data_IF_460857572015
#
_entry.id   IF_460857572015
#
_cell.length_a   1.000
_cell.length_b   1.000
_cell.length_c   1.000
_cell.angle_alpha   90.00
_cell.angle_beta   90.00
_cell.angle_gamma   90.00
#
_symmetry.space_group_name_H-M   'P 1'
#
loop_
_entity.id
_entity.type
_entity.pdbx_description
1 polymer ?
#
# COMPACT_ATOMS: atom_id res chain seq x y z
N UNK A 1 21.68 -20.88 -16.84
CA UNK A 1 22.37 -20.24 -17.42
C UNK A 1 21.97 -18.62 -16.89
N UNK A 2 22.83 -18.04 -16.34
CA UNK A 2 22.48 -16.45 -15.42
C UNK A 2 23.14 -15.95 -16.48
N UNK A 3 22.21 -14.89 -17.08
CA UNK A 3 22.31 -13.88 -18.12
C UNK A 3 22.71 -12.39 -16.80
N UNK A 4 24.08 -11.99 -17.40
CA UNK A 4 23.99 -10.44 -16.86
C UNK A 4 24.09 -9.58 -17.92
N UNK A 5 23.56 -8.41 -17.34
CA UNK A 5 23.13 -7.13 -18.64
C UNK A 5 23.65 -6.09 -17.72
N UNK A 6 24.65 -5.90 -18.09
CA UNK A 6 25.74 -4.46 -18.38
C UNK A 6 25.42 -3.37 -18.70
N UNK A 7 24.69 -3.29 -20.47
CA UNK A 7 25.08 -2.39 -21.33
C UNK A 7 23.68 -1.04 -20.87
N UNK A 8 24.57 -0.37 -21.12
CA UNK A 8 23.22 1.11 -21.23
C UNK A 8 21.96 0.88 -21.49
N UNK A 9 21.42 0.51 -22.46
CA UNK A 9 20.04 0.52 -23.23
C UNK A 9 19.25 -0.77 -22.28
N UNK A 10 20.22 -2.10 -22.23
CA UNK A 10 19.26 -3.53 -21.58
C UNK A 10 19.24 -3.01 -20.15
N UNK A 11 19.77 -2.21 -19.35
CA UNK A 11 19.49 -1.89 -17.63
C UNK A 11 18.30 -0.71 -17.93
N UNK A 12 18.74 0.03 -18.30
CA UNK A 12 17.35 0.86 -18.70
C UNK A 12 16.29 0.79 -18.57
N UNK A 13 16.38 0.06 -20.20
CA UNK A 13 14.70 -0.84 -20.67
C UNK A 13 14.58 -1.83 -19.00
N UNK A 14 15.11 -2.44 -18.67
CA UNK A 14 14.70 -3.22 -17.51
C UNK A 14 14.75 -2.56 -16.59
N UNK A 15 15.17 -1.45 -15.94
CA UNK A 15 14.91 -0.04 -14.92
C UNK A 15 13.62 0.38 -15.21
N UNK A 16 13.38 0.62 -16.27
CA UNK A 16 11.95 1.44 -16.85
C UNK A 16 10.86 0.34 -16.35
N UNK A 17 11.04 -0.66 -17.41
CA UNK A 17 9.81 -1.79 -17.38
C UNK A 17 9.29 -2.49 -16.74
N UNK A 18 10.09 -3.27 -15.84
CA UNK A 18 10.05 -3.80 -14.69
C UNK A 18 10.18 -3.30 -13.31
N UNK A 19 11.64 -2.60 -12.61
CA UNK A 19 11.50 -1.97 -11.53
C UNK A 19 11.04 -1.12 -11.34
N UNK A 20 10.49 -0.19 -12.05
CA UNK A 20 9.47 1.04 -11.91
C UNK A 20 8.05 0.70 -11.19
N UNK A 21 8.02 -0.54 -12.01
CA UNK A 21 5.96 -0.93 -12.42
C UNK A 21 5.99 -2.54 -10.97
N UNK A 22 6.75 -3.39 -10.77
CA UNK A 22 6.46 -4.47 -10.61
C UNK A 22 7.10 -4.36 -9.23
N UNK A 23 6.96 -5.04 -8.06
CA UNK A 23 6.93 -4.78 -6.54
C UNK A 23 8.49 -5.42 -6.23
N UNK A 24 9.67 -4.48 -6.04
CA UNK A 24 11.22 -4.61 -5.43
C UNK A 24 11.18 -5.07 -4.37
N UNK A 25 12.01 -5.73 -3.74
CA UNK A 25 12.32 -5.66 -2.86
C UNK A 25 14.50 -5.47 -2.15
N UNK A 26 14.92 -5.54 -1.32
CA UNK A 26 15.77 -5.79 -0.97
C UNK A 26 15.88 -6.97 0.37
N UNK A 27 17.24 -7.66 0.22
CA UNK A 27 17.37 -8.78 1.23
C UNK A 27 18.10 -8.31 2.90
N UNK A 28 17.39 -8.39 3.92
CA UNK A 28 18.22 -7.55 4.85
C UNK A 28 17.89 -8.97 5.55
N UNK A 29 18.84 -9.65 6.27
CA UNK A 29 19.25 -11.16 7.08
C UNK A 29 18.31 -11.93 6.87
N UNK A 30 18.50 -11.98 5.21
CA UNK A 30 17.89 -13.56 4.55
C UNK A 30 16.67 -12.52 4.31
N UNK A 31 15.89 -11.93 5.02
CA UNK A 31 14.67 -11.54 4.88
C UNK A 31 13.72 -10.45 3.86
N UNK A 32 13.37 -10.33 3.00
CA UNK A 32 12.73 -9.94 1.95
C UNK A 32 12.29 -8.21 2.48
N UNK A 33 12.71 -7.24 2.11
CA UNK A 33 12.09 -5.88 2.46
C UNK A 33 11.55 -5.38 1.82
N UNK A 34 10.05 -5.03 1.28
CA UNK A 34 9.26 -3.93 0.36
C UNK A 34 10.44 -2.80 0.17
N UNK A 35 10.82 -2.48 -1.34
CA UNK A 35 11.30 -1.35 -1.36
C UNK A 35 10.31 -0.59 -2.67
N UNK A 36 9.96 0.68 -2.32
CA UNK A 36 9.50 1.26 -3.12
C UNK A 36 10.23 2.46 -4.18
N UNK A 37 9.99 2.00 -5.30
CA UNK A 37 10.41 2.38 -6.54
C UNK A 37 9.74 3.81 -6.68
N UNK A 38 10.14 5.35 -6.50
CA UNK A 38 9.72 6.70 -6.64
C UNK A 38 10.21 6.52 -8.42
N UNK A 39 11.33 5.72 -8.93
CA UNK A 39 10.75 6.36 -10.52
C UNK A 39 12.52 6.33 -10.68
N UNK A 40 12.49 6.80 -12.19
CA UNK A 40 14.38 6.83 -12.69
C UNK A 40 14.38 7.98 -12.71
N UNK A 41 15.68 8.65 -12.39
CA UNK A 41 16.65 10.03 -12.08
C UNK A 41 17.04 10.05 -13.81
N UNK A 42 18.05 8.83 -14.67
CA UNK A 42 18.03 8.66 -15.89
C UNK A 42 18.52 7.38 -16.10
N UNK A 43 18.83 7.41 -17.00
CA UNK A 43 19.23 5.76 -17.62
C UNK A 43 19.41 4.72 -16.10
N UNK A 44 20.11 5.19 -15.73
CA UNK A 44 21.28 4.26 -14.56
C UNK A 44 20.96 4.57 -13.54
N UNK A 45 20.26 5.63 -13.06
CA UNK A 45 19.93 6.00 -11.55
C UNK A 45 18.91 5.54 -11.28
N UNK A 46 18.14 5.11 -10.07
CA UNK A 46 17.15 4.68 -9.58
C UNK A 46 16.61 5.20 -8.27
N UNK A 47 15.74 5.85 -8.11
CA UNK A 47 15.07 6.57 -6.81
C UNK A 47 14.13 5.16 -6.10
N UNK A 48 14.24 5.31 -4.88
CA UNK A 48 13.95 4.14 -3.84
C UNK A 48 13.66 4.71 -2.64
N UNK A 49 12.51 4.46 -2.09
CA UNK A 49 12.28 4.57 -0.76
C UNK A 49 12.51 3.29 0.01
N UNK A 50 13.48 3.11 1.08
CA UNK A 50 13.62 2.36 1.88
C UNK A 50 13.04 1.99 3.06
N UNK A 51 12.28 0.96 3.79
CA UNK A 51 11.54 1.13 5.23
C UNK A 51 12.53 1.71 5.85
N UNK A 52 11.42 2.22 7.22
CA UNK A 52 12.20 2.36 8.42
C UNK A 52 13.24 1.50 9.44
N UNK A 53 14.58 1.92 9.39
CA UNK A 53 15.05 0.64 10.54
C UNK A 53 16.08 -0.52 9.27
N UNK A 54 16.09 0.11 8.00
CA UNK A 54 16.86 -0.67 6.88
C UNK A 54 18.50 0.07 7.47
N UNK A 55 19.14 -1.17 7.46
CA UNK A 55 20.83 -1.18 7.59
C UNK A 55 21.25 0.25 6.35
N UNK A 56 22.36 1.41 6.80
CA UNK A 56 22.94 2.05 5.94
C UNK A 56 23.81 1.36 5.46
N UNK A 57 24.16 1.04 4.28
CA UNK A 57 24.88 0.42 3.31
C UNK A 57 25.18 1.44 1.80
N UNK A 58 26.92 1.01 1.79
CA UNK A 58 27.41 1.61 0.34
C UNK A 58 26.91 0.89 -0.86
N UNK A 59 26.41 -0.20 -0.41
CA UNK A 59 25.65 -0.79 -1.71
C UNK A 59 24.39 -1.32 -1.47
N UNK A 60 23.52 -1.50 -2.92
CA UNK A 60 22.28 -2.21 -2.56
C UNK A 60 21.85 -3.36 -3.68
N UNK A 61 21.23 -4.35 -3.21
CA UNK A 61 21.02 -5.42 -4.26
C UNK A 61 19.13 -5.33 -4.52
N UNK A 62 18.58 -5.16 -5.37
CA UNK A 62 17.81 -4.41 -5.69
C UNK A 62 17.38 -6.14 -6.25
N UNK A 63 15.58 -6.41 -5.96
CA UNK A 63 15.41 -7.71 -6.68
C UNK A 63 13.84 -7.51 -6.69
N UNK A 64 13.64 -8.36 -8.20
CA UNK A 64 11.99 -8.58 -8.34
C UNK A 64 11.85 -9.68 -9.14
N UNK A 65 10.80 -10.51 -9.09
CA UNK A 65 10.66 -11.17 -9.98
C UNK A 65 9.45 -10.86 -11.13
N UNK A 66 10.27 -11.47 -12.17
CA UNK A 66 9.29 -11.49 -13.63
C UNK A 66 8.98 -12.84 -14.53
N UNK A 67 7.94 -13.38 -14.67
CA UNK A 67 8.17 -14.54 -15.96
C UNK A 67 9.08 -15.69 -15.10
N UNK A 68 8.72 -15.80 -13.86
CA UNK A 68 10.05 -17.34 -13.54
C UNK A 68 11.23 -17.00 -13.48
N UNK A 69 11.36 -15.58 -13.97
CA UNK A 69 13.12 -15.22 -13.56
C UNK A 69 13.32 -13.56 -12.84
N UNK A 70 14.23 -14.21 -11.57
CA UNK A 70 14.62 -12.98 -10.98
C UNK A 70 15.59 -12.02 -11.38
N UNK A 71 15.69 -11.51 -10.61
CA UNK A 71 16.07 -9.95 -11.56
C UNK A 71 16.75 -9.10 -10.37
N UNK A 72 17.91 -9.43 -10.12
CA UNK A 72 19.10 -8.61 -9.21
C UNK A 72 19.38 -7.31 -10.03
N UNK A 73 19.47 -6.42 -9.82
CA UNK A 73 19.80 -5.11 -10.26
C UNK A 73 20.83 -4.77 -8.95
N UNK A 74 22.76 -4.61 -9.09
CA UNK A 74 23.56 -4.23 -8.49
C UNK A 74 23.50 -2.76 -8.25
N UNK A 75 23.31 -2.15 -7.53
CA UNK A 75 24.05 -0.80 -6.95
C UNK A 75 24.32 -0.31 -5.94
N UNK A 76 25.55 0.95 -6.60
CA UNK A 76 25.93 2.03 -5.15
C UNK A 76 25.37 3.04 -4.86
N UNK A 77 25.13 2.95 -3.63
CA UNK A 77 24.09 4.48 -3.07
C UNK A 77 24.80 5.65 -3.07
N UNK A 78 24.23 6.36 -4.14
CA UNK A 78 25.22 7.65 -4.38
C UNK A 78 24.81 8.62 -3.18
N UNK A 79 23.86 8.91 -2.97
CA UNK A 79 22.72 9.87 -2.00
C UNK A 79 22.66 8.78 -1.03
N UNK A 80 21.92 9.05 0.28
CA UNK A 80 21.10 8.35 1.56
C UNK A 80 20.60 10.12 2.05
N UNK A 81 18.67 10.03 2.14
CA UNK A 81 18.48 10.73 3.20
C UNK A 81 17.75 10.29 4.59
N UNK A 82 18.19 9.92 5.37
CA UNK A 82 17.93 9.42 6.59
C UNK A 82 16.07 9.93 6.92
N UNK A 83 16.83 11.26 6.73
CA UNK A 83 15.12 11.33 7.35
C UNK A 83 13.83 10.81 6.95
N UNK A 84 13.73 10.36 5.29
CA UNK A 84 12.89 9.55 5.00
C UNK A 84 13.18 8.26 4.14
N UNK A 85 14.38 7.87 4.29
CA UNK A 85 14.77 6.35 3.88
C UNK A 85 14.93 6.55 2.06
N UNK A 86 14.98 7.52 1.80
CA UNK A 86 14.94 7.74 0.30
C UNK A 86 16.34 7.83 -0.11
N UNK A 87 16.54 6.84 -1.03
CA UNK A 87 18.40 6.49 -1.81
C UNK A 87 17.96 6.71 -3.21
N UNK A 88 19.31 7.46 -3.78
CA UNK A 88 19.34 7.47 -5.15
C UNK A 88 20.62 6.37 -5.44
N UNK A 89 20.47 5.33 -6.25
CA UNK A 89 20.94 3.85 -6.73
C UNK A 89 21.27 4.33 -8.08
N UNK A 90 22.56 4.24 -8.56
CA UNK A 90 23.16 3.74 -9.61
C UNK A 90 23.53 2.56 -9.48
N UNK A 91 22.72 2.28 -10.62
CA UNK A 91 22.95 0.34 -11.35
C UNK A 91 24.00 0.06 -12.06
N UNK A 92 24.60 -0.84 -11.55
CA UNK A 92 25.83 -0.91 -12.37
C UNK A 92 25.50 -2.00 -13.47
N UNK A 93 24.93 -2.88 -12.90
CA UNK A 93 24.34 -4.50 -13.68
C UNK A 93 23.33 -4.79 -13.36
N UNK A 94 22.54 -6.04 -13.66
CA UNK A 94 21.12 -6.31 -13.72
C UNK A 94 21.80 -7.74 -13.75
N UNK A 95 21.40 -8.93 -13.05
CA UNK A 95 21.90 -10.60 -13.06
C UNK A 95 20.45 -10.72 -13.45
N UNK A 96 20.06 -11.69 -14.42
CA UNK A 96 18.91 -12.63 -14.58
C UNK A 96 19.20 -13.96 -14.42
N UNK A 97 18.34 -14.40 -13.48
CA UNK A 97 18.40 -16.54 -13.10
C UNK A 97 17.08 -16.29 -13.28
N UNK A 98 17.11 -17.99 -13.28
CA UNK A 98 15.90 -18.65 -13.31
C UNK A 98 15.23 -18.60 -11.62
N UNK A 99 14.36 -17.91 -11.29
CA UNK A 99 13.87 -17.87 -9.74
C UNK A 99 13.22 -19.24 -9.42
N UNK A 100 14.38 -19.72 -8.43
CA UNK A 100 14.42 -21.17 -7.96
C UNK A 100 13.58 -20.46 -6.82
N UNK A 101 12.36 -20.98 -6.32
CA UNK A 101 11.45 -20.70 -5.09
C UNK A 101 12.70 -21.33 -3.87
N UNK A 102 12.83 -20.67 -3.26
CA UNK A 102 13.65 -20.59 -2.11
C UNK A 102 12.63 -20.96 -0.49
N UNK A 103 11.38 -20.38 -0.34
CA UNK A 103 10.92 -20.21 0.67
C UNK A 103 9.93 -21.54 0.75
N UNK A 104 10.36 -21.97 1.84
CA UNK A 104 9.73 -23.25 2.64
C UNK A 104 8.11 -22.55 3.23
N UNK A 105 7.36 -23.66 2.27
CA UNK A 105 5.74 -23.04 2.55
C UNK A 105 4.87 -24.23 3.75
N UNK A 106 4.23 -23.46 4.12
CA UNK A 106 3.12 -24.31 4.95
C UNK A 106 2.30 -24.92 4.31
N UNK A 107 2.33 -26.00 4.09
CA UNK A 107 0.86 -26.20 3.13
C UNK A 107 -0.26 -26.64 4.03
N UNK A 108 -1.25 -26.64 3.46
CA UNK A 108 -2.87 -26.17 4.37
C UNK A 108 -3.59 -27.18 4.17
N UNK A 109 -3.25 -28.64 5.33
CA UNK A 109 -4.28 -29.49 4.86
C UNK A 109 -5.97 -29.06 4.82
N UNK A 110 -6.71 -30.15 4.21
CA UNK A 110 -8.02 -29.46 3.86
C UNK A 110 -9.08 -29.48 5.72
N UNK A 111 -8.49 -30.23 6.70
CA UNK A 111 -8.68 -29.83 8.09
C UNK A 111 -8.40 -28.50 8.49
N UNK A 112 -7.44 -27.88 8.46
CA UNK A 112 -7.14 -26.56 8.70
C UNK A 112 -8.37 -25.64 8.55
N UNK A 113 -8.82 -24.60 9.05
CA UNK A 113 -9.89 -23.96 8.48
C UNK A 113 -9.26 -22.71 8.53
N UNK A 114 -8.68 -22.63 8.20
CA UNK A 114 -7.55 -21.16 7.61
C UNK A 114 -8.56 -20.63 6.23
N UNK A 115 -9.03 -19.52 5.96
CA UNK A 115 -9.91 -19.17 5.02
C UNK A 115 -9.73 -17.88 4.37
N UNK A 116 -10.02 -17.54 3.72
CA UNK A 116 -9.94 -15.70 3.00
C UNK A 116 -11.20 -15.63 2.28
N UNK A 117 -11.83 -14.59 2.94
CA UNK A 117 -13.20 -14.09 2.90
C UNK A 117 -13.01 -12.49 2.32
N UNK A 118 -13.97 -12.04 1.74
CA UNK A 118 -14.20 -10.62 1.57
C UNK A 118 -13.10 -10.20 0.43
N UNK A 119 -13.10 -11.03 -0.59
CA UNK A 119 -11.93 -11.00 -1.49
C UNK A 119 -12.46 -9.67 -2.60
N UNK A 120 -11.71 -8.75 -2.37
CA UNK A 120 -12.09 -7.40 -3.62
C UNK A 120 -11.12 -7.18 -4.73
N UNK A 121 -10.87 -6.65 -5.88
CA UNK A 121 -9.58 -5.51 -6.64
C UNK A 121 -9.90 -4.54 -6.14
N UNK A 122 -8.50 -4.06 -5.75
CA UNK A 122 -7.98 -2.75 -5.21
C UNK A 122 -8.73 -1.87 -6.20
N UNK A 123 -8.41 -2.40 -7.54
CA UNK A 123 -9.33 -1.41 -8.82
C UNK A 123 -10.90 -1.15 -8.64
N UNK A 124 -11.44 -2.20 -7.96
CA UNK A 124 -13.37 -2.20 -8.54
C UNK A 124 -13.42 -1.30 -6.85
N UNK A 125 -12.24 -1.38 -5.66
CA UNK A 125 -12.95 -0.23 -4.48
C UNK A 125 -12.81 0.93 -5.55
N UNK A 126 -12.00 2.01 -6.36
CA UNK A 126 -11.87 2.96 -6.53
C UNK A 126 -12.88 3.05 -7.87
N UNK A 127 -12.91 2.02 -8.19
CA UNK A 127 -14.05 2.81 -9.73
C UNK A 127 -15.56 2.84 -8.67
N UNK A 128 -15.50 2.15 -7.69
CA UNK A 128 -16.91 2.12 -6.78
C UNK A 128 -17.20 3.87 -6.62
N UNK A 129 -16.42 4.22 -6.28
CA UNK A 129 -16.10 5.61 -5.40
C UNK A 129 -17.00 6.75 -6.90
N UNK A 130 -16.40 6.20 -7.93
CA UNK A 130 -17.12 7.04 -9.21
C UNK A 130 -18.68 7.11 -9.36
N UNK A 131 -19.52 6.07 -8.59
CA UNK A 131 -20.43 6.29 -9.05
C UNK A 131 -21.19 6.77 -7.76
N UNK A 132 -22.23 7.69 -8.08
CA UNK A 132 -23.34 8.25 -7.34
C UNK A 132 -24.25 7.72 -6.51
N UNK A 133 -23.64 7.06 -5.38
CA UNK A 133 -24.76 6.33 -4.59
C UNK A 133 -25.40 7.55 -3.42
N UNK A 134 -26.71 7.44 -3.51
CA UNK A 134 -27.05 8.32 -2.33
C UNK A 134 -27.41 8.27 -0.82
N UNK A 135 -26.45 6.88 -0.82
CA UNK A 135 -26.67 6.46 0.76
C UNK A 135 -24.77 6.74 1.17
N UNK A 136 -24.07 6.35 0.18
CA UNK A 136 -22.70 7.58 0.52
C UNK A 136 -22.44 8.92 0.73
N UNK A 137 -23.23 9.58 -0.02
CA UNK A 137 -23.53 10.85 -0.22
C UNK A 137 -24.24 11.20 1.03
N UNK A 138 -25.02 10.93 1.81
CA UNK A 138 -25.80 10.94 3.18
C UNK A 138 -24.75 10.38 4.45
N UNK A 139 -24.04 9.30 4.23
CA UNK A 139 -23.20 9.37 5.04
C UNK A 139 -22.23 10.52 4.79
N UNK A 140 -21.47 11.00 4.13
CA UNK A 140 -20.68 11.72 3.80
C UNK A 140 -21.32 13.12 4.56
N UNK A 141 -22.10 13.52 4.19
CA UNK A 141 -22.85 14.83 4.13
C UNK A 141 -23.26 15.06 5.46
N UNK A 142 -23.72 13.87 6.63
CA UNK A 142 -24.16 13.64 8.08
C UNK A 142 -22.38 14.19 8.44
N UNK A 143 -21.38 13.73 8.31
CA UNK A 143 -19.49 13.90 9.34
C UNK A 143 -19.91 15.22 8.79
N UNK A 144 -19.62 16.06 7.42
CA UNK A 144 -19.14 16.67 7.08
C UNK A 144 -20.30 17.73 8.19
N UNK A 145 -21.47 17.55 7.75
CA UNK A 145 -22.28 19.13 9.19
C UNK A 145 -21.87 18.67 9.90
N UNK A 146 -21.71 17.70 10.70
CA UNK A 146 -20.71 17.67 12.58
C UNK A 146 -19.64 17.89 12.51
N UNK A 147 -19.01 17.58 11.56
CA UNK A 147 -17.80 18.23 11.59
C UNK A 147 -17.34 20.03 11.22
N UNK A 148 -18.87 20.88 10.66
CA UNK A 148 -18.41 22.07 10.72
C UNK A 148 -18.70 22.81 11.86
N UNK A 149 -19.82 21.63 12.90
CA UNK A 149 -20.30 22.57 14.30
C UNK A 149 -19.07 22.87 15.01
N UNK A 150 -17.93 22.43 15.08
CA UNK A 150 -16.55 22.55 16.09
C UNK A 150 -15.85 23.26 15.20
N UNK A 151 -15.75 23.01 13.67
CA UNK A 151 -14.68 23.17 12.95
C UNK A 151 -15.24 24.25 11.10
N UNK A 152 -15.76 25.71 11.36
CA UNK A 152 -16.46 25.47 10.13
C UNK A 152 -15.89 25.81 8.74
N UNK A 153 -14.07 25.83 8.63
CA UNK A 153 -13.33 25.94 7.58
C UNK A 153 -12.58 24.11 7.36
N UNK A 154 -14.07 23.12 8.13
CA UNK A 154 -14.08 21.70 7.58
C UNK A 154 -14.38 21.56 6.32
N UNK A 155 -13.76 20.37 5.53
CA UNK A 155 -14.25 19.57 4.41
C UNK A 155 -14.37 18.23 4.28
N UNK A 156 -14.91 17.54 3.77
CA UNK A 156 -14.70 16.20 3.17
C UNK A 156 -14.58 15.85 2.08
N UNK A 157 -13.47 15.53 1.43
CA UNK A 157 -13.46 15.12 0.10
C UNK A 157 -13.53 13.62 -0.38
N UNK A 158 -14.65 13.38 -1.06
CA UNK A 158 -15.07 12.02 -1.11
C UNK A 158 -14.66 11.59 -3.09
N UNK A 159 -14.04 11.16 -3.84
CA UNK A 159 -14.04 11.30 -4.84
C UNK A 159 -13.51 10.25 -5.58
N UNK A 160 -13.57 9.47 -6.89
CA UNK A 160 -13.17 8.55 -7.42
C UNK A 160 -11.46 9.27 -8.20
N UNK A 161 -11.46 10.55 -8.51
CA UNK A 161 -10.55 11.63 -8.93
C UNK A 161 -9.73 11.64 -7.64
N UNK A 162 -8.21 11.27 -7.39
CA UNK A 162 -7.39 12.16 -6.63
C UNK A 162 -7.15 13.51 -7.07
N UNK A 163 -7.52 14.59 -6.51
CA UNK A 163 -7.24 15.42 -6.32
C UNK A 163 -5.48 15.84 -5.91
N UNK A 164 -4.84 16.91 -5.81
CA UNK A 164 -3.42 16.61 -5.64
C UNK A 164 -2.87 16.77 -4.60
N UNK A 165 -4.41 16.79 -3.27
CA UNK A 165 -3.93 16.33 -1.50
C UNK A 165 -3.87 15.21 -1.57
N UNK A 166 -5.35 14.75 -1.71
CA UNK A 166 -5.36 12.88 -1.79
C UNK A 166 -3.65 12.53 -2.31
N UNK A 167 -3.55 12.80 -3.34
CA UNK A 167 -2.22 11.90 -4.10
C UNK A 167 -1.10 11.86 -3.48
N UNK A 168 -0.84 13.51 -2.74
CA UNK A 168 0.42 13.79 -2.47
C UNK A 168 0.20 12.70 -0.86
N UNK A 169 -0.86 12.77 -0.23
CA UNK A 169 -0.88 12.21 1.26
C UNK A 169 -0.65 10.55 0.94
N UNK A 170 -1.25 10.07 -0.15
CA UNK A 170 -1.40 8.58 -0.83
C UNK A 170 0.10 8.21 -1.22
N UNK A 171 0.58 9.40 -1.89
CA UNK A 171 2.28 8.76 -2.48
C UNK A 171 2.91 8.58 -1.44
N UNK A 172 2.72 9.77 -0.03
CA UNK A 172 3.82 9.43 0.93
C UNK A 172 3.49 8.35 2.18
N UNK A 173 2.15 8.17 1.56
CA UNK A 173 1.72 7.43 2.97
C UNK A 173 1.42 8.27 4.39
N UNK A 174 1.36 9.61 4.07
CA UNK A 174 1.24 10.45 5.68
C UNK A 174 0.17 11.42 5.48
N UNK A 175 -0.47 11.63 6.52
CA UNK A 175 -1.49 12.44 6.88
C UNK A 175 -0.91 13.98 6.72
N UNK A 176 -1.32 14.71 6.72
CA UNK A 176 -0.74 16.57 6.45
C UNK A 176 -1.52 17.23 8.24
N UNK A 177 -0.24 17.10 8.62
CA UNK A 177 -0.42 18.36 9.91
C UNK A 177 -0.01 19.35 9.85
N UNK A 178 -0.14 20.24 9.48
CA UNK A 178 1.16 21.70 9.84
C UNK A 178 -0.03 22.60 10.64
N UNK A 179 1.14 23.47 12.08
CA UNK A 179 0.82 23.35 13.25
C UNK A 179 1.05 25.60 12.86
N UNK A 180 1.87 25.49 11.55
CA UNK A 180 2.01 27.17 11.58
C UNK A 180 2.50 27.02 9.56
N UNK A 181 1.36 27.52 8.61
CA UNK A 181 2.33 27.75 7.41
C UNK A 181 3.17 28.41 6.81
N UNK A 182 3.15 29.73 7.84
CA UNK A 182 3.85 30.62 7.86
C UNK A 182 5.29 30.60 8.46
N UNK A 183 5.67 29.27 8.98
CA UNK A 183 6.73 29.04 9.31
C UNK A 183 7.88 29.18 8.35
N UNK A 184 9.69 29.94 8.94
CA UNK A 184 10.08 30.27 7.92
C UNK A 184 11.17 28.58 7.52
N UNK A 185 11.12 27.69 8.66
CA UNK A 185 11.92 26.56 8.31
C UNK A 185 10.67 25.08 8.34
N UNK A 186 10.39 24.71 9.40
CA UNK A 186 9.15 23.82 9.77
C UNK A 186 7.88 24.20 10.51
N UNK A 187 6.68 23.99 9.79
CA UNK A 187 5.67 24.06 10.25
C UNK A 187 4.56 23.09 10.83
N UNK A 188 5.42 21.79 10.30
CA UNK A 188 4.70 20.65 10.40
C UNK A 188 4.93 20.12 11.53
N UNK A 189 3.73 19.13 12.26
CA UNK A 189 3.91 18.82 13.46
C UNK A 189 4.53 17.62 14.03
N UNK A 190 5.45 17.41 13.05
CA UNK A 190 7.13 16.15 13.27
C UNK A 190 7.06 15.64 11.69
N UNK A 191 7.77 14.35 12.06
CA UNK A 191 8.54 13.17 11.02
C UNK A 191 7.41 12.43 10.51
N UNK A 192 6.67 12.26 11.43
CA UNK A 192 5.74 10.92 10.74
C UNK A 192 4.71 11.94 10.17
N UNK A 193 4.10 13.00 9.95
CA UNK A 193 3.30 13.49 8.69
C UNK A 193 4.28 14.15 7.70
N UNK A 194 3.30 14.57 6.72
CA UNK A 194 3.59 15.39 5.30
C UNK A 194 4.32 16.13 5.48
N UNK A 195 6.09 16.27 5.34
CA UNK A 195 7.25 17.04 5.07
C UNK A 195 6.72 18.12 5.03
N UNK A 196 7.22 19.42 5.80
CA UNK A 196 6.37 20.95 5.22
C UNK A 196 7.14 21.40 3.70
N UNK A 197 8.17 21.28 3.41
CA UNK A 197 8.45 21.10 1.90
C UNK A 197 7.82 20.54 0.78
N UNK A 198 7.33 19.47 1.08
CA UNK A 198 5.89 18.61 0.54
C UNK A 198 4.75 19.73 0.59
N UNK A 199 4.18 19.57 1.85
CA UNK A 199 3.37 20.85 2.28
C UNK A 199 3.13 21.98 1.07
N UNK A 200 4.16 22.94 1.60
CA UNK A 200 4.50 24.41 0.64
C UNK A 200 4.49 24.15 -0.67
N UNK A 201 4.34 23.10 -1.45
CA UNK A 201 4.49 22.87 -3.34
C UNK A 201 3.10 22.41 -3.44
N UNK A 202 2.00 21.55 -2.51
CA UNK A 202 0.54 21.44 -2.56
C UNK A 202 0.23 22.82 -2.56
N UNK A 203 0.46 23.95 -1.51
CA UNK A 203 -0.18 24.85 -1.20
C UNK A 203 -0.11 26.08 -2.70
N UNK A 204 1.05 25.57 -2.74
CA UNK A 204 1.55 27.16 -4.17
C UNK A 204 0.64 26.05 -5.79
N UNK A 205 -0.01 25.35 -5.58
CA UNK A 205 -0.72 24.78 -6.65
C UNK A 205 -2.31 24.73 -6.68
N UNK A 206 -2.25 25.09 -4.96
CA UNK A 206 -3.93 25.04 -4.73
C UNK A 206 -4.71 25.96 -4.39
N UNK A 207 -3.87 27.22 -4.12
CA UNK A 207 -4.05 28.55 -3.43
C UNK A 207 -5.30 28.42 -2.27
N UNK A 208 -4.93 28.50 -1.18
CA UNK A 208 -5.26 28.08 -0.02
C UNK A 208 -5.56 29.40 0.11
N UNK A 209 -6.78 30.09 1.11
CA UNK A 209 -7.20 31.40 1.30
C UNK A 209 -6.62 31.83 2.40
N UNK A 210 -6.28 33.33 2.36
CA UNK A 210 -5.30 33.75 3.25
C UNK A 210 -5.70 33.88 3.96
N UNK A 211 -5.08 33.93 5.42
CA UNK A 211 -5.16 33.76 6.76
C UNK A 211 -5.40 32.30 7.69
N UNK A 212 -5.46 31.33 7.06
CA UNK A 212 -5.70 29.76 7.43
C UNK A 212 -3.65 30.11 7.93
N UNK A 213 -3.69 29.38 9.21
CA UNK A 213 -2.23 29.10 9.75
C UNK A 213 -2.16 27.83 9.94
N UNK A 214 -3.25 27.26 10.08
CA UNK A 214 -2.93 25.60 10.20
C UNK A 214 -3.54 24.04 9.18
N UNK A 215 -3.66 23.02 9.17
CA UNK A 215 -3.92 22.04 7.93
C UNK A 215 -4.06 20.78 8.82
N UNK A 216 -5.22 20.11 9.40
CA UNK A 216 -4.92 18.71 9.16
C UNK A 216 -5.69 17.91 8.23
N UNK A 217 -4.98 16.86 7.65
CA UNK A 217 -5.73 16.28 6.17
C UNK A 217 -5.26 15.12 6.56
N UNK A 218 -6.95 14.13 6.45
CA UNK A 218 -6.34 12.85 6.85
C UNK A 218 -6.96 11.65 5.83
N UNK A 219 -6.56 10.88 5.65
CA UNK A 219 -6.71 9.96 4.34
C UNK A 219 -8.51 8.86 5.12
N UNK A 220 -9.33 8.81 4.07
CA UNK A 220 -10.36 7.84 4.21
C UNK A 220 -10.27 7.15 3.38
N UNK A 221 -9.78 5.70 4.63
CA UNK A 221 -9.37 4.53 3.59
C UNK A 221 -10.07 3.47 3.55
N UNK A 222 -10.16 2.86 2.71
CA UNK A 222 -10.99 1.27 2.65
C UNK A 222 -10.15 0.50 3.36
N UNK A 223 -10.72 -0.48 4.61
CA UNK A 223 -10.23 -1.32 5.22
C UNK A 223 -8.52 -0.60 5.18
N UNK A 224 -8.04 0.09 5.61
CA UNK A 224 -6.71 0.63 5.95
C UNK A 224 -5.57 0.73 4.97
N UNK A 225 -6.14 0.40 3.16
CA UNK A 225 -5.08 0.43 2.50
C UNK A 225 -5.34 1.31 1.19
N UNK A 226 -7.01 1.54 0.76
CA UNK A 226 -6.88 2.48 -0.69
C UNK A 226 -7.73 3.51 -0.80
N UNK A 227 -6.91 4.55 -0.83
CA UNK A 227 -7.78 5.84 -0.34
C UNK A 227 -9.01 6.12 -1.28
N UNK A 228 -10.29 6.91 -0.26
CA UNK A 228 -11.41 7.27 -1.26
C UNK A 228 -11.56 8.66 -1.01
N UNK A 229 -10.75 9.71 -0.06
CA UNK A 229 -10.89 10.62 0.16
C UNK A 229 -9.98 10.82 1.32
N UNK A 230 -10.48 12.20 1.55
CA UNK A 230 -9.87 12.67 2.73
C UNK A 230 -10.52 13.73 3.51
N UNK A 231 -10.48 13.58 5.17
CA UNK A 231 -11.04 14.43 6.19
C UNK A 231 -10.40 15.64 6.04
N UNK A 232 -10.14 17.32 6.05
CA UNK A 232 -9.63 18.49 6.11
C UNK A 232 -10.21 19.24 6.93
N UNK A 233 -9.29 19.57 7.82
CA UNK A 233 -10.03 20.83 9.04
C UNK A 233 -8.40 21.94 8.42
N UNK A 234 -9.04 23.07 8.52
CA UNK A 234 -8.22 24.44 8.48
C UNK A 234 -8.83 24.94 9.20
N UNK A 235 -7.77 26.22 9.77
CA UNK A 235 -7.67 27.20 10.69
C UNK A 235 -6.90 28.01 10.50
N UNK A 236 -7.55 29.47 11.53
CA UNK A 236 -6.72 30.71 11.34
C UNK A 236 -5.87 30.89 12.71
N UNK A 237 -5.75 29.42 13.81
CA UNK A 237 -5.25 29.69 14.51
C UNK A 237 -4.49 27.93 14.30
N UNK A 238 -3.49 27.65 15.27
CA UNK A 238 -2.80 26.57 15.43
C UNK A 238 -3.41 25.38 16.11
N UNK A 239 -4.04 24.00 15.04
CA UNK A 239 -4.19 23.40 15.46
C UNK A 239 -3.68 21.85 16.44
N UNK A 240 -4.75 21.16 17.94
CA UNK A 240 -3.65 21.03 18.28
C UNK A 240 -3.82 19.36 18.28
N UNK A 241 -2.84 18.39 18.74
CA UNK A 241 -3.01 16.81 18.97
C UNK A 241 -4.23 16.38 19.22
N UNK A 242 -5.05 17.15 19.73
CA UNK A 242 -6.92 16.68 20.21
C UNK A 242 -7.77 16.62 18.71
N UNK A 243 -7.69 17.96 18.05
CA UNK A 243 -7.85 18.32 16.77
C UNK A 243 -7.42 17.20 15.53
N UNK A 244 -6.48 16.97 15.56
CA UNK A 244 -6.11 15.89 14.80
C UNK A 244 -6.68 14.79 15.08
N UNK A 245 -6.40 14.13 16.35
CA UNK A 245 -7.57 12.68 16.85
C UNK A 245 -8.88 13.23 16.26
N UNK A 246 -9.45 14.08 16.73
CA UNK A 246 -11.09 14.12 16.17
C UNK A 246 -10.90 14.10 14.73
N UNK A 247 -10.34 14.69 13.87
CA UNK A 247 -10.10 14.35 12.17
C UNK A 247 -10.04 12.91 11.90
N UNK A 248 -8.80 11.95 12.73
CA UNK A 248 -8.67 10.75 12.26
C UNK A 248 -9.75 10.13 12.72
N UNK A 249 -10.28 10.31 13.93
CA UNK A 249 -12.00 9.28 14.39
C UNK A 249 -12.96 9.72 13.46
N UNK A 250 -12.99 10.69 12.56
CA UNK A 250 -13.71 11.40 11.49
C UNK A 250 -13.63 10.20 10.40
N UNK A 251 -12.36 10.67 9.81
CA UNK A 251 -11.96 9.69 9.15
C UNK A 251 -12.08 7.90 9.13
N UNK A 252 -11.65 7.67 9.71
CA UNK A 252 -12.02 6.19 10.13
C UNK A 252 -13.97 5.74 10.49
N UNK A 253 -14.23 6.87 11.23
CA UNK A 253 -16.23 6.53 11.42
C UNK A 253 -16.73 6.65 9.67
N UNK A 254 -16.16 7.18 9.08
CA UNK A 254 -16.84 7.57 7.93
C UNK A 254 -16.36 6.22 6.95
N UNK A 255 -15.35 5.75 7.03
CA UNK A 255 -14.91 4.79 6.08
C UNK A 255 -15.08 3.12 6.92
N UNK A 256 -15.83 3.17 7.86
CA UNK A 256 -16.48 2.07 8.95
C UNK A 256 -17.78 2.26 8.81
N UNK A 257 -18.46 3.33 8.42
CA UNK A 257 -20.05 3.60 8.01
C UNK A 257 -20.04 3.31 6.62
N UNK A 258 -19.54 3.46 5.42
CA UNK A 258 -19.10 2.77 4.13
C UNK A 258 -18.73 1.49 3.86
N UNK A 259 -18.38 1.17 4.44
CA UNK A 259 -18.19 -0.26 4.61
C UNK A 259 -18.79 -1.06 5.43
N UNK A 260 -19.72 -1.10 6.00
CA UNK A 260 -20.66 -1.60 7.20
C UNK A 260 -22.10 -1.19 5.84
N UNK A 261 -22.19 -0.64 5.30
CA UNK A 261 -23.25 -0.27 4.25
C UNK A 261 -23.68 -0.94 3.09
N UNK A 262 -22.19 -1.93 3.23
CA UNK A 262 -22.57 -2.80 1.66
C UNK A 262 -21.76 -2.28 0.49
N UNK A 263 -21.56 -1.31 0.42
CA UNK A 263 -21.22 -0.46 -1.19
C UNK A 263 -20.57 -0.91 -2.04
N UNK A 264 -19.57 -1.57 -1.25
CA UNK A 264 -18.35 -2.29 -1.87
C UNK A 264 -18.81 -3.54 -1.68
N UNK A 265 -18.56 -4.11 -3.47
CA UNK A 265 -18.91 -5.67 -3.53
C UNK A 265 -17.96 -6.12 -3.91
N UNK A 266 -17.74 -6.87 -2.60
CA UNK A 266 -16.78 -7.91 -2.19
C UNK A 266 -17.21 -9.30 -2.17
N UNK A 267 -16.12 -9.65 -2.58
CA UNK A 267 -16.69 -11.90 -2.94
C UNK A 267 -17.35 -11.74 -1.50
N UNK A 268 -18.43 -12.72 -2.23
CA UNK A 268 -19.02 -13.49 -0.76
C UNK A 268 -18.91 -15.04 -1.04
N UNK A 269 -17.65 -15.34 -1.29
CA UNK A 269 -17.12 -16.75 -1.34
C UNK A 269 -16.35 -17.20 -0.52
N UNK A 270 -16.21 -17.75 0.61
CA UNK A 270 -14.98 -18.12 1.67
C UNK A 270 -14.29 -19.23 0.66
N UNK A 271 -13.00 -19.14 0.17
CA UNK A 271 -12.55 -19.60 -0.25
C UNK A 271 -11.13 -20.55 0.42
N UNK A 272 -10.78 -21.73 0.35
CA UNK A 272 -10.15 -22.28 1.32
C UNK A 272 -8.44 -22.38 0.90
N UNK A 273 -7.38 -22.07 2.00
CA UNK A 273 -6.23 -21.50 1.44
C UNK A 273 -5.52 -23.20 1.34
N UNK A 274 -4.67 -23.02 0.48
CA UNK A 274 -3.92 -23.74 -0.21
C UNK A 274 -2.29 -24.24 0.60
N UNK A 275 -1.82 -22.88 0.47
CA UNK A 275 -0.77 -22.73 1.44
C UNK A 275 -0.50 -21.41 1.79
N UNK A 276 0.43 -20.93 3.20
CA UNK A 276 0.79 -19.90 3.03
C UNK A 276 2.23 -19.32 3.35
N UNK A 277 2.86 -18.35 3.13
CA UNK A 277 4.49 -18.34 3.36
C UNK A 277 4.59 -16.47 3.86
N UNK A 278 5.42 -16.36 4.68
CA UNK A 278 5.60 -14.87 5.16
C UNK A 278 5.69 -14.19 3.67
N UNK A 279 5.78 -14.43 2.31
CA UNK A 279 5.60 -13.46 0.78
C UNK A 279 4.42 -14.01 0.67
N UNK A 280 3.59 -15.18 0.49
CA UNK A 280 2.50 -14.81 -0.13
C UNK A 280 1.60 -16.04 0.40
N UNK A 281 0.46 -16.07 -0.47
CA UNK A 281 -0.55 -16.90 -0.07
C UNK A 281 -1.31 -17.75 -1.43
N UNK A 282 -1.56 -19.06 -1.32
CA UNK A 282 -2.08 -19.95 -2.17
C UNK A 282 -3.53 -20.16 -1.74
N UNK A 283 -4.91 -19.63 -2.73
CA UNK A 283 -6.07 -20.55 -2.41
C UNK A 283 -6.98 -20.85 -3.54
N UNK A 284 -8.27 -21.21 -3.27
CA UNK A 284 -8.78 -21.82 -4.09
C UNK A 284 -9.95 -21.36 -3.75
N UNK A 285 -10.61 -20.74 -5.36
CA UNK A 285 -11.80 -19.67 -5.82
C UNK A 285 -12.76 -20.59 -6.26
N UNK A 286 -14.06 -20.54 -6.43
CA UNK A 286 -14.97 -21.12 -7.32
C UNK A 286 -14.68 -20.47 -8.51
N UNK A 287 -14.64 -21.54 -9.52
CA UNK A 287 -15.37 -20.72 -11.16
C UNK A 287 -16.16 -19.83 -11.02
N UNK A 288 -16.39 -18.65 -11.38
CA UNK A 288 -17.68 -17.76 -11.88
C UNK A 288 -16.83 -16.26 -12.65
N UNK A 289 -18.13 -16.14 -13.61
CA UNK A 289 -18.37 -15.09 -14.37
C UNK A 289 -17.67 -13.91 -13.95
N UNK A 290 -18.02 -13.66 -12.39
CA UNK A 290 -17.70 -12.36 -12.32
C UNK A 290 -15.96 -12.11 -11.76
N UNK A 291 -15.50 -12.97 -11.05
CA UNK A 291 -14.08 -14.07 -10.30
C UNK A 291 -13.10 -12.98 -12.03
N UNK A 292 -13.69 -14.07 -13.23
CA UNK A 292 -12.71 -14.23 -14.31
C UNK A 292 -12.41 -12.63 -14.82
N UNK A 293 -13.92 -11.98 -14.49
CA UNK A 293 -14.00 -10.14 -15.34
C UNK A 293 -12.95 -9.42 -14.14
N UNK A 294 -12.69 -9.71 -12.95
CA UNK A 294 -12.63 -9.18 -11.98
C UNK A 294 -11.17 -9.15 -11.62
N UNK A 295 -10.58 -10.26 -12.02
CA UNK A 295 -9.41 -10.74 -11.25
C UNK A 295 -8.28 -10.91 -12.32
N UNK A 296 -7.17 -10.60 -12.65
CA UNK A 296 -6.00 -11.00 -13.20
C UNK A 296 -4.77 -10.82 -12.63
N UNK A 297 -4.07 -11.68 -13.18
CA UNK A 297 -2.41 -11.54 -13.04
C UNK A 297 -1.74 -10.24 -13.08
N UNK A 298 -1.07 -9.89 -11.92
CA UNK A 298 -0.80 -8.92 -11.44
C UNK A 298 -1.72 -7.29 -11.04
N UNK A 299 -2.85 -7.73 -10.87
CA UNK A 299 -3.85 -7.04 -10.28
C UNK A 299 -3.58 -7.05 -8.66
N UNK A 300 -3.74 -5.93 -8.14
CA UNK A 300 -3.72 -5.99 -6.56
C UNK A 300 -5.29 -6.37 -5.64
N UNK A 301 -5.29 -7.35 -4.80
CA UNK A 301 -6.76 -7.68 -4.07
C UNK A 301 -6.15 -7.32 -3.32
N UNK A 302 -7.13 -7.32 -2.09
CA UNK A 302 -7.89 -6.86 -0.58
C UNK A 302 -8.68 -8.24 -0.39
N UNK A 303 -8.35 -8.84 0.99
CA UNK A 303 -8.70 -9.67 1.30
C UNK A 303 -8.60 -9.61 2.72
N UNK A 304 -9.70 -10.39 4.01
CA UNK A 304 -9.59 -11.65 4.86
C UNK A 304 -9.07 -12.68 5.18
N UNK A 305 -8.07 -12.81 6.00
CA UNK A 305 -7.35 -14.03 5.80
C UNK A 305 -7.94 -14.33 7.98
N UNK A 306 -8.97 -15.40 7.52
CA UNK A 306 -9.16 -15.77 9.11
C UNK A 306 -8.44 -17.28 9.61
N UNK A 307 -7.29 -16.55 10.44
CA UNK A 307 -5.86 -17.94 10.69
C UNK A 307 -7.07 -18.76 11.92
N UNK A 308 -8.17 -17.92 12.93
CA UNK A 308 -8.87 -18.66 13.45
C UNK A 308 -9.76 -17.77 13.85
N UNK A 309 -10.92 -18.42 14.70
CA UNK A 309 -12.31 -18.03 15.30
C UNK A 309 -11.14 -15.97 15.96
N UNK A 310 -10.45 -16.11 16.21
CA UNK A 310 -9.79 -15.03 17.16
C UNK A 310 -9.01 -14.10 16.46
N UNK A 311 -8.49 -15.20 15.50
CA UNK A 311 -7.65 -14.62 14.73
C UNK A 311 -7.54 -13.96 13.52
N UNK A 312 -8.44 -13.00 12.98
CA UNK A 312 -8.20 -11.95 11.28
C UNK A 312 -7.88 -10.98 11.15
N UNK A 313 -7.01 -10.79 9.66
CA UNK A 313 -6.78 -9.77 9.50
C UNK A 313 -7.23 -9.67 8.15
N UNK A 314 -6.85 -8.02 7.85
CA UNK A 314 -6.61 -7.80 6.33
C UNK A 314 -5.07 -7.40 5.59
N UNK A 315 -5.25 -8.31 4.23
CA UNK A 315 -3.99 -8.41 3.66
C UNK A 315 -4.53 -7.60 2.31
N UNK A 316 -3.30 -7.11 1.62
CA UNK A 316 -2.97 -6.52 0.43
C UNK A 316 -2.35 -7.76 -0.35
N UNK A 317 -2.67 -7.92 -1.12
CA UNK A 317 -1.53 -9.18 -2.20
C UNK A 317 -1.80 -8.58 -3.51
N UNK A 318 -0.65 -9.17 -4.60
CA UNK A 318 -0.22 -9.15 -6.15
C UNK A 318 -0.36 -10.68 -6.32
N UNK A 319 -2.13 -10.49 -7.47
CA UNK A 319 -2.17 -11.98 -8.09
C UNK A 319 -0.52 -12.49 -8.91
N UNK A 320 -0.32 -13.35 -8.92
CA UNK A 320 0.69 -13.87 -9.37
C UNK A 320 0.85 -15.17 -10.48
N UNK A 321 -0.18 -15.85 -10.13
CA UNK A 321 -0.91 -16.59 -11.26
C UNK A 321 -2.29 -16.88 -10.82
N UNK A 322 -2.92 -17.53 -11.68
CA UNK A 322 -4.32 -18.03 -12.07
C UNK A 322 -4.35 -19.34 -12.96
N UNK A 323 -4.43 -20.35 -11.99
CA UNK A 323 -4.46 -22.00 -12.77
C UNK A 323 -5.84 -22.05 -12.58
N UNK A 324 -6.60 -22.90 -14.06
CA UNK A 324 -7.48 -23.35 -14.12
C UNK A 324 -7.40 -24.97 -13.34
N UNK A 325 -7.98 -25.18 -12.80
CA UNK A 325 -8.35 -26.51 -11.65
C UNK A 325 -9.81 -27.09 -12.74
N UNK A 326 -10.67 -28.15 -12.86
CA UNK A 326 -11.80 -29.09 -13.16
C UNK A 326 -12.76 -28.28 -12.73
N UNK A 327 -12.83 -27.48 -11.69
CA UNK A 327 -14.15 -27.01 -10.45
C UNK A 327 -13.03 -25.40 -9.81
N UNK A 328 -12.33 -25.19 -9.84
CA UNK A 328 -11.68 -24.55 -9.09
C UNK A 328 -10.82 -23.59 -10.09
N UNK A 329 -10.81 -22.30 -9.65
CA UNK A 329 -9.03 -21.11 -9.53
C UNK A 329 -8.24 -21.64 -8.57
N UNK A 330 -7.12 -22.28 -8.73
CA UNK A 330 -6.04 -22.17 -8.04
C UNK A 330 -5.04 -20.69 -8.35
N UNK A 331 -5.17 -20.07 -7.33
CA UNK A 331 -4.83 -18.43 -7.39
C UNK A 331 -3.85 -18.66 -6.80
N UNK A 332 -2.25 -17.92 -6.84
CA UNK A 332 -0.79 -17.58 -5.67
C UNK A 332 -0.96 -16.27 -5.71
N UNK A 333 -0.99 -15.45 -4.88
CA UNK A 333 -0.71 -14.37 -4.64
C UNK A 333 0.35 -13.92 -3.84
N UNK A 334 1.40 -12.73 -4.33
CA UNK A 334 2.11 -12.46 -3.19
C UNK A 334 1.92 -10.98 -2.09
N UNK A 335 1.96 -10.93 -1.25
CA UNK A 335 1.80 -9.92 -0.09
C UNK A 335 2.54 -8.74 -0.27
N UNK A 336 1.90 -7.64 -0.33
CA UNK A 336 2.68 -6.28 -0.79
C UNK A 336 2.05 -5.38 0.42
N UNK A 337 3.96 -5.17 0.06
CA UNK A 337 3.89 -3.92 2.24
C UNK A 337 2.62 -4.59 3.18
N UNK A 338 3.03 -5.29 3.97
CA UNK A 338 2.51 -5.60 4.62
C UNK A 338 3.18 -4.52 6.10
N UNK A 339 2.30 -4.45 6.66
CA UNK A 339 2.88 -3.91 8.45
C UNK A 339 3.24 -4.91 9.44
N UNK A 340 3.82 -4.55 10.41
CA UNK A 340 4.20 -5.37 11.53
C UNK A 340 3.39 -6.01 12.23
N UNK A 341 2.23 -6.38 12.16
CA UNK A 341 1.15 -6.36 13.26
C UNK A 341 0.73 -7.43 11.81
N UNK A 342 0.74 -7.25 10.57
CA UNK A 342 0.29 -8.53 9.60
C UNK A 342 1.07 -9.74 9.36
N UNK A 343 3.09 -8.89 9.47
CA UNK A 343 4.10 -9.53 9.27
C UNK A 343 4.05 -10.75 10.61
N UNK A 344 3.76 -10.16 11.91
CA UNK A 344 3.67 -10.79 13.19
C UNK A 344 2.31 -11.93 12.93
N UNK A 345 1.01 -11.41 12.64
CA UNK A 345 -0.33 -12.61 12.61
C UNK A 345 0.16 -13.57 11.76
N UNK A 346 0.89 -13.59 10.34
CA UNK A 346 1.42 -14.64 9.52
C UNK A 346 2.85 -15.49 10.35
N UNK A 347 3.70 -14.70 10.55
CA UNK A 347 4.88 -15.33 11.49
C UNK A 347 4.00 -16.18 12.56
N UNK A 348 3.41 -15.80 13.01
CA UNK A 348 3.01 -16.42 14.63
C UNK A 348 1.74 -17.80 13.91
N UNK A 349 1.57 -17.94 12.81
CA UNK A 349 0.71 -18.62 12.55
C UNK A 349 1.55 -20.30 12.20
N UNK A 350 2.64 -19.68 11.48
CA UNK A 350 3.58 -20.55 10.59
C UNK A 350 4.71 -20.93 11.50
N UNK A 351 4.82 -20.41 12.72
CA UNK A 351 5.45 -20.88 13.16
C UNK A 351 4.85 -21.95 14.31
N UNK A 352 3.03 -21.34 14.52
CA UNK A 352 2.27 -22.60 15.27
C UNK A 352 2.36 -24.40 14.48
N UNK A 353 2.53 -23.89 12.94
CA UNK A 353 2.58 -25.22 12.29
C UNK A 353 3.88 -26.16 12.00
N UNK A 354 4.53 -25.67 12.38
CA UNK A 354 6.24 -25.66 12.40
C UNK A 354 6.83 -26.62 13.77
N UNK A 355 5.74 -26.03 14.63
CA UNK A 355 6.04 -26.63 15.81
C UNK A 355 4.98 -27.96 16.44
N UNK A 356 4.23 -28.03 15.22
CA UNK A 356 2.94 -28.98 15.62
C UNK A 356 3.62 -30.37 14.35
N UNK A 357 5.01 -30.45 13.86
CA UNK A 357 5.72 -31.57 13.33
C UNK A 357 7.12 -31.77 13.51
#
# INVERSE_FOLDING_TARGET
>A
MDKFINDAEGIHKILQSLFTRLPVVILVDNRPLPVRVAGLKDSFRIVVTLPPGTPNEQSRKLFLVHNNHRFAAFCTVELHNPSNGVELLLTSAIQVTIAQRTEKRVHIDSTSQITLTNIINQYKVRKAVGFADKKIDGIVKKHAKLLKETYPLSSIFFSDKMDNRLRLMYNFDKPIYILDRYAKSDGSAGFQFLTFSEYQKLIAVNNLESGIVSEISIMIRYKGYTPLGYVQILSDKELSASDFNTANITANSISKEIIASGFFQESKEKCNVDNISMQGVGFFHHQSIFFSRSFAVGETILFDINFSAESKGTFRAVIRNITNTDKMFRIGCEFFNLNEREENMIQTYIDSKENQT
#
